data_IF_568296080893
#
_entry.id   IF_568296080893
#
_cell.length_a   1.000
_cell.length_b   1.000
_cell.length_c   1.000
_cell.angle_alpha   90.00
_cell.angle_beta   90.00
_cell.angle_gamma   90.00
#
_symmetry.space_group_name_H-M   'P 1'
#
loop_
_entity.id
_entity.type
_entity.pdbx_description
1 polymer ?
#
# COMPACT_ATOMS: atom_id res chain seq x y z
N UNK A 1 20.60 48.83 -39.72
CA UNK A 1 21.94 48.70 -38.86
C UNK A 1 22.12 50.03 -37.97
N UNK A 2 21.92 50.21 -37.35
CA UNK A 2 21.52 51.22 -36.67
C UNK A 2 20.63 51.63 -35.37
N UNK A 3 19.97 50.55 -35.04
CA UNK A 3 19.15 50.17 -33.91
C UNK A 3 19.33 49.56 -32.77
N UNK A 4 19.74 48.43 -33.18
CA UNK A 4 20.31 46.98 -32.72
C UNK A 4 21.52 47.70 -31.75
N UNK A 5 22.18 48.60 -31.91
CA UNK A 5 23.40 49.49 -30.86
C UNK A 5 22.63 50.21 -30.26
N UNK A 6 22.26 51.49 -29.75
CA UNK A 6 21.43 51.54 -28.61
C UNK A 6 20.69 50.75 -27.93
N UNK A 7 20.41 49.38 -27.80
CA UNK A 7 20.15 49.23 -27.21
C UNK A 7 20.84 48.23 -25.57
N UNK A 8 21.55 48.24 -26.64
CA UNK A 8 22.78 47.33 -25.66
C UNK A 8 23.56 48.30 -24.72
N UNK A 9 23.41 49.26 -24.65
CA UNK A 9 24.11 51.00 -23.98
C UNK A 9 23.39 51.16 -23.43
N UNK A 10 21.96 50.82 -22.80
CA UNK A 10 21.09 51.55 -21.25
C UNK A 10 20.80 50.14 -20.62
N UNK A 11 21.59 49.02 -21.11
CA UNK A 11 21.39 47.86 -19.82
C UNK A 11 22.82 47.92 -19.06
N UNK A 12 23.77 48.70 -19.53
CA UNK A 12 25.30 48.55 -18.76
C UNK A 12 25.38 49.75 -17.54
N UNK A 13 24.13 50.08 -17.88
CA UNK A 13 24.29 51.70 -16.60
C UNK A 13 23.49 51.65 -15.27
N UNK A 14 22.55 50.06 -15.48
CA UNK A 14 21.71 50.22 -13.84
C UNK A 14 22.67 49.23 -12.94
N UNK A 15 23.64 48.97 -12.94
CA UNK A 15 24.30 48.01 -12.01
C UNK A 15 25.44 49.15 -11.16
N UNK A 16 25.25 50.06 -10.47
CA UNK A 16 25.56 50.72 -9.59
C UNK A 16 25.11 51.46 -8.30
N UNK A 17 24.89 50.49 -6.81
CA UNK A 17 24.47 51.29 -6.14
C UNK A 17 25.15 51.62 -5.07
N UNK A 18 24.82 51.91 -4.09
CA UNK A 18 25.93 52.92 -3.40
C UNK A 18 26.56 52.01 -2.04
N UNK A 19 28.13 52.32 -1.82
CA UNK A 19 28.72 52.04 -0.83
C UNK A 19 28.15 52.72 0.70
N UNK A 20 28.11 51.97 1.34
CA UNK A 20 27.61 52.44 3.01
C UNK A 20 28.91 52.26 4.15
N UNK A 21 29.44 52.81 4.98
CA UNK A 21 30.24 52.82 5.81
C UNK A 21 29.71 52.20 7.26
N UNK A 22 31.07 51.30 7.39
CA UNK A 22 31.46 50.47 9.03
C UNK A 22 30.61 51.05 9.92
N UNK A 23 30.05 50.95 10.51
CA UNK A 23 29.94 51.35 12.64
C UNK A 23 29.94 50.16 13.38
N UNK A 24 31.03 49.21 13.43
CA UNK A 24 31.25 48.40 14.65
C UNK A 24 30.07 48.68 15.77
N UNK A 25 29.09 47.72 16.34
CA UNK A 25 29.62 47.50 17.86
C UNK A 25 29.48 45.84 17.82
N UNK A 26 30.11 45.44 19.02
CA UNK A 26 30.49 44.38 19.53
C UNK A 26 29.12 43.78 20.42
N UNK A 27 28.77 42.77 20.46
CA UNK A 27 28.23 42.26 21.28
C UNK A 27 28.13 40.53 21.18
N UNK A 28 29.07 40.07 22.24
CA UNK A 28 29.02 38.64 21.64
C UNK A 28 28.96 37.82 22.92
N UNK A 29 27.51 37.56 22.52
CA UNK A 29 26.88 35.84 23.20
C UNK A 29 25.64 35.74 22.11
N UNK A 30 25.53 34.79 21.56
CA UNK A 30 24.73 33.80 21.31
C UNK A 30 24.44 33.80 19.80
N UNK A 31 25.50 32.53 19.52
CA UNK A 31 25.34 31.83 18.62
C UNK A 31 26.06 30.13 19.08
N UNK A 32 25.88 29.39 20.12
CA UNK A 32 25.91 27.88 19.94
C UNK A 32 25.09 27.65 19.56
N UNK A 33 25.10 27.67 18.07
CA UNK A 33 24.21 26.98 17.12
C UNK A 33 24.69 25.39 17.44
N UNK A 34 24.05 24.56 18.47
CA UNK A 34 23.76 23.12 18.59
C UNK A 34 24.24 22.60 16.82
N UNK A 35 25.26 22.27 16.41
CA UNK A 35 25.46 21.20 15.30
C UNK A 35 24.62 20.41 15.79
N UNK A 36 23.23 19.80 15.73
CA UNK A 36 22.59 18.09 15.50
C UNK A 36 23.07 18.06 14.79
N UNK A 37 24.31 16.99 14.96
CA UNK A 37 24.56 15.89 13.93
C UNK A 37 22.72 15.15 13.57
N UNK A 38 22.33 15.37 12.84
CA UNK A 38 21.41 14.43 12.35
C UNK A 38 21.88 13.26 12.51
N UNK A 39 21.36 11.95 12.95
CA UNK A 39 21.74 10.94 12.77
C UNK A 39 22.17 10.29 11.66
N UNK A 40 23.37 10.04 10.70
CA UNK A 40 23.78 9.11 9.53
C UNK A 40 22.23 7.87 9.32
N UNK A 41 21.40 8.24 8.54
CA UNK A 41 20.57 7.18 8.94
C UNK A 41 21.40 5.94 7.62
N UNK A 42 21.47 5.04 8.69
CA UNK A 42 22.16 3.92 8.29
C UNK A 42 21.33 3.44 6.37
N UNK A 43 21.99 3.14 5.79
CA UNK A 43 21.19 2.92 4.57
C UNK A 43 20.11 1.33 4.79
N UNK A 44 19.08 1.17 4.33
CA UNK A 44 18.15 0.45 5.09
C UNK A 44 19.03 -0.75 4.21
N UNK A 45 19.10 -1.90 5.56
CA UNK A 45 19.16 -3.00 5.30
C UNK A 45 19.29 -4.11 3.95
N UNK A 46 17.69 -3.79 3.56
CA UNK A 46 17.20 -3.94 1.97
C UNK A 46 16.73 -2.66 1.51
N UNK A 47 17.43 -2.71 0.47
CA UNK A 47 16.49 -1.37 -0.90
C UNK A 47 15.81 -2.69 -1.53
N UNK A 48 14.41 -1.90 -1.47
CA UNK A 48 13.46 -3.15 -2.48
C UNK A 48 13.28 -2.92 -3.47
N UNK A 49 14.18 -1.63 -4.62
CA UNK A 49 14.33 -1.19 -5.37
C UNK A 49 15.73 -2.15 -6.05
N UNK A 50 16.53 -2.49 -5.14
CA UNK A 50 17.52 -3.52 -5.79
C UNK A 50 16.98 -4.71 -5.58
N UNK A 51 16.99 -5.21 -4.59
CA UNK A 51 16.19 -6.41 -3.80
C UNK A 51 15.01 -6.83 -4.79
N UNK A 52 14.14 -6.68 -5.24
CA UNK A 52 13.05 -7.08 -5.82
C UNK A 52 13.62 -6.94 -7.29
N UNK A 53 14.51 -6.60 -7.83
CA UNK A 53 15.11 -6.79 -9.25
C UNK A 53 16.06 -8.32 -8.89
N UNK A 54 16.87 -8.34 -8.24
CA UNK A 54 17.72 -9.22 -7.84
C UNK A 54 16.72 -10.33 -7.87
N UNK A 55 15.32 -11.00 -7.21
CA UNK A 55 14.40 -11.58 -6.28
C UNK A 55 13.53 -12.01 -8.19
N UNK A 56 13.52 -10.94 -9.07
CA UNK A 56 12.55 -11.08 -9.88
C UNK A 56 11.19 -10.89 -9.89
N UNK A 57 10.94 -9.75 -8.70
CA UNK A 57 9.59 -9.09 -8.27
C UNK A 57 9.17 -8.65 -9.47
N UNK A 58 9.73 -7.39 -9.42
CA UNK A 58 9.49 -6.00 -10.38
C UNK A 58 10.67 -5.70 -11.12
N UNK A 59 10.18 -5.22 -12.47
CA UNK A 59 11.59 -4.05 -13.36
C UNK A 59 10.56 -3.10 -13.86
N UNK A 60 11.45 -1.86 -14.43
CA UNK A 60 11.21 -0.76 -14.71
C UNK A 60 11.64 -0.84 -16.25
N UNK A 61 11.25 0.10 -17.53
CA UNK A 61 11.74 0.46 -18.53
C UNK A 61 11.31 1.37 -19.14
N UNK A 62 12.60 2.31 -19.97
CA UNK A 62 12.17 3.54 -20.22
C UNK A 62 11.03 3.71 -21.16
N UNK A 63 11.52 2.36 -21.94
CA UNK A 63 10.09 2.68 -23.00
C UNK A 63 8.40 2.61 -22.32
N UNK A 64 8.08 1.63 -21.40
CA UNK A 64 6.97 2.15 -20.27
C UNK A 64 6.80 3.59 -19.98
N UNK A 65 7.94 3.68 -19.33
CA UNK A 65 8.20 5.36 -18.12
C UNK A 65 8.62 5.54 -17.21
N UNK A 66 9.06 6.45 -17.13
CA UNK A 66 9.32 6.48 -14.76
C UNK A 66 8.46 6.58 -14.26
N UNK A 67 8.23 5.65 -12.96
CA UNK A 67 7.45 5.57 -12.02
C UNK A 67 5.97 4.71 -12.78
N UNK A 68 6.36 4.12 -13.65
CA UNK A 68 5.24 3.19 -14.16
C UNK A 68 6.07 1.87 -13.83
N UNK A 69 6.60 1.21 -13.11
CA UNK A 69 7.15 -0.59 -12.78
C UNK A 69 6.25 -1.73 -13.04
N UNK A 70 6.54 -2.82 -13.62
CA UNK A 70 5.84 -3.49 -14.21
C UNK A 70 6.36 -5.12 -13.19
N UNK A 71 5.34 -5.81 -13.02
CA UNK A 71 5.61 -7.27 -12.32
C UNK A 71 6.12 -8.03 -13.23
N UNK A 72 7.00 -9.03 -12.45
CA UNK A 72 7.54 -10.21 -12.46
C UNK A 72 6.77 -11.12 -12.58
N UNK A 73 6.47 -12.52 -12.87
CA UNK A 73 6.01 -13.45 -12.70
C UNK A 73 6.09 -13.79 -10.80
N UNK A 74 7.04 -13.78 -10.45
CA UNK A 74 6.84 -14.12 -9.02
C UNK A 74 6.59 -12.97 -8.16
N UNK A 75 6.69 -11.78 -8.48
CA UNK A 75 6.03 -10.36 -8.02
C UNK A 75 4.89 -10.58 -8.23
N UNK A 76 4.29 -10.56 -9.60
CA UNK A 76 2.82 -11.17 -9.93
C UNK A 76 1.91 -12.16 -8.67
N UNK A 77 2.74 -13.35 -8.39
CA UNK A 77 2.22 -14.29 -7.32
C UNK A 77 2.13 -13.16 -5.82
N UNK A 78 3.06 -12.78 -5.45
CA UNK A 78 3.11 -12.07 -4.18
C UNK A 78 2.26 -11.13 -4.17
N UNK A 79 2.05 -10.11 -5.44
CA UNK A 79 0.80 -9.51 -5.16
C UNK A 79 -0.59 -10.09 -5.94
N UNK A 80 -0.45 -10.58 -6.01
CA UNK A 80 -2.15 -11.60 -6.22
C UNK A 80 -2.60 -12.13 -5.12
N UNK A 81 -1.32 -12.75 -3.94
CA UNK A 81 -1.41 -13.49 -3.13
C UNK A 81 -2.35 -12.31 -1.92
N UNK A 82 -1.66 -11.21 -2.11
CA UNK A 82 -1.82 -9.98 -0.98
C UNK A 82 -3.37 -9.37 -1.69
N UNK A 83 -3.54 -9.31 -2.70
CA UNK A 83 -4.75 -9.24 -3.18
C UNK A 83 -6.21 -9.85 -3.18
N UNK A 84 -5.91 -11.26 -2.98
CA UNK A 84 -6.54 -12.02 -2.56
C UNK A 84 -7.00 -12.24 -0.66
N UNK A 85 -5.80 -12.24 -0.24
CA UNK A 85 -6.00 -11.51 1.17
C UNK A 85 -7.12 -10.85 1.58
N UNK A 86 -6.68 -9.25 1.13
CA UNK A 86 -7.54 -8.52 1.27
C UNK A 86 -8.95 -8.64 0.71
N UNK A 87 -9.12 -9.11 -0.22
CA UNK A 87 -10.40 -9.11 -0.64
C UNK A 87 -11.15 -10.29 0.00
N UNK A 88 -10.62 -11.51 0.55
CA UNK A 88 -10.98 -12.16 1.34
C UNK A 88 -11.64 -11.41 2.81
N UNK A 89 -10.78 -10.90 3.35
CA UNK A 89 -10.64 -9.66 4.30
C UNK A 89 -12.03 -9.22 4.54
N UNK A 90 -12.03 -8.25 3.09
CA UNK A 90 -13.12 -7.28 3.38
C UNK A 90 -14.56 -8.49 3.11
N UNK A 91 -14.64 -9.12 2.31
CA UNK A 91 -16.34 -10.20 2.42
C UNK A 91 -16.37 -10.57 3.67
N UNK A 92 -15.57 -11.11 4.67
CA UNK A 92 -16.12 -11.31 5.81
C UNK A 92 -16.38 -10.26 6.68
N UNK A 93 -15.84 -9.05 6.31
CA UNK A 93 -16.27 -7.77 7.27
C UNK A 93 -17.85 -7.33 6.37
N UNK A 94 -18.24 -7.60 5.21
CA UNK A 94 -18.94 -7.25 4.99
C UNK A 94 -19.17 -6.52 3.84
N UNK A 95 -17.99 -6.22 3.81
CA UNK A 95 -17.85 -5.19 2.25
C UNK A 95 -18.20 -5.68 0.75
N UNK A 96 -18.66 -5.01 -0.23
CA UNK A 96 -19.01 -5.63 -1.44
C UNK A 96 -18.25 -5.23 -2.29
N UNK A 97 -17.66 -5.76 -3.31
CA UNK A 97 -16.41 -5.04 -4.36
C UNK A 97 -17.46 -4.33 -5.51
N UNK A 98 -16.94 -3.80 -6.24
CA UNK A 98 -17.48 -2.68 -7.49
C UNK A 98 -16.24 -2.74 -8.31
N UNK A 99 -16.22 -2.23 -9.51
CA UNK A 99 -15.62 -1.92 -10.46
C UNK A 99 -15.82 -0.46 -11.30
N UNK A 100 -15.02 -0.06 -11.06
CA UNK A 100 -15.30 1.51 -11.60
C UNK A 100 -14.09 1.51 -12.97
N UNK A 101 -14.84 2.52 -13.97
CA UNK A 101 -13.82 2.68 -14.83
C UNK A 101 -12.71 4.02 -14.24
N UNK A 102 -10.93 3.51 -15.10
CA UNK A 102 -10.10 4.27 -14.50
C UNK A 102 -10.12 5.65 -15.37
N UNK A 103 -11.02 6.13 -16.08
CA UNK A 103 -11.54 7.14 -16.50
C UNK A 103 -12.58 7.83 -16.01
N UNK A 104 -13.28 9.26 -16.43
CA UNK A 104 -14.21 9.59 -15.76
C UNK A 104 -14.10 11.48 -16.58
N UNK A 105 -15.12 12.10 -16.64
CA UNK A 105 -15.15 13.46 -16.86
C UNK A 105 -14.63 14.23 -16.16
N UNK A 106 -14.32 15.21 -16.61
CA UNK A 106 -13.27 16.46 -15.70
C UNK A 106 -14.44 16.89 -14.86
N UNK A 107 -15.67 16.83 -15.20
CA UNK A 107 -16.94 17.50 -14.39
C UNK A 107 -16.91 16.80 -12.84
N UNK A 108 -16.72 15.42 -13.11
CA UNK A 108 -16.82 14.59 -12.04
C UNK A 108 -15.77 14.84 -10.76
N UNK A 109 -14.51 15.83 -11.23
CA UNK A 109 -13.58 16.02 -10.13
C UNK A 109 -14.02 17.14 -9.97
N UNK A 110 -14.42 18.32 -10.56
CA UNK A 110 -14.67 19.83 -10.40
C UNK A 110 -15.78 19.41 -9.27
N UNK A 111 -16.82 18.36 -9.24
CA UNK A 111 -17.78 18.12 -8.21
C UNK A 111 -17.54 17.72 -6.95
N UNK A 112 -16.29 16.78 -7.42
CA UNK A 112 -15.47 16.44 -5.65
C UNK A 112 -14.95 16.97 -5.33
N UNK A 113 -14.32 18.28 -5.72
CA UNK A 113 -13.37 19.19 -5.29
C UNK A 113 -11.84 18.53 -5.82
N UNK A 114 -11.75 17.37 -6.17
CA UNK A 114 -9.97 17.34 -6.50
C UNK A 114 -9.82 17.92 -7.94
N UNK A 115 -10.52 18.95 -9.11
CA UNK A 115 -9.80 19.31 -10.06
C UNK A 115 -9.38 21.16 -8.97
N UNK A 116 -9.86 21.69 -7.87
CA UNK A 116 -9.74 22.55 -7.71
C UNK A 116 -8.62 22.42 -6.17
N UNK A 117 -8.49 21.43 -5.36
CA UNK A 117 -7.71 21.07 -4.71
C UNK A 117 -6.11 20.33 -5.04
N UNK A 118 -6.19 19.38 -6.11
CA UNK A 118 -5.34 18.76 -6.56
C UNK A 118 -5.24 18.58 -7.98
N UNK A 119 -5.23 19.69 -8.56
CA UNK A 119 -4.81 19.56 -10.04
C UNK A 119 -3.53 19.17 -10.75
N UNK A 120 -2.39 19.37 -9.86
CA UNK A 120 -1.05 19.61 -10.36
C UNK A 120 -1.21 18.42 -10.20
N UNK A 121 -1.15 17.55 -9.16
CA UNK A 121 -1.03 15.96 -9.16
C UNK A 121 -2.03 15.36 -9.72
N UNK A 122 -2.74 15.23 -11.07
CA UNK A 122 -3.49 14.53 -11.64
C UNK A 122 -2.80 14.92 -13.15
N UNK A 123 -3.18 13.89 -14.05
CA UNK A 123 -2.68 14.06 -15.26
C UNK A 123 -3.38 14.96 -16.25
N UNK A 124 -3.24 15.57 -17.34
CA UNK A 124 -3.02 16.71 -18.15
C UNK A 124 -4.65 15.95 -18.67
N UNK A 125 -5.88 16.28 -19.12
CA UNK A 125 -7.01 16.02 -19.52
C UNK A 125 -7.05 15.42 -21.05
N UNK A 126 -7.68 14.76 -21.13
CA UNK A 126 -7.51 13.93 -22.42
C UNK A 126 -9.17 14.71 -23.66
N UNK A 127 -8.54 15.34 -24.66
CA UNK A 127 -9.95 15.11 -25.08
C UNK A 127 -10.58 14.46 -26.01
N UNK A 128 -11.55 13.78 -26.00
CA UNK A 128 -12.62 12.93 -26.53
C UNK A 128 -14.01 13.32 -26.68
N UNK A 129 -14.02 13.64 -28.65
CA UNK A 129 -14.79 14.25 -29.13
C UNK A 129 -15.55 15.54 -28.30
N UNK A 130 -14.66 16.43 -27.76
CA UNK A 130 -15.36 17.58 -27.54
C UNK A 130 -15.40 17.64 -25.86
N UNK A 131 -15.33 16.72 -25.19
CA UNK A 131 -15.22 16.05 -23.87
C UNK A 131 -14.03 15.93 -23.28
N UNK A 132 -14.09 16.84 -22.22
CA UNK A 132 -11.99 16.05 -21.45
C UNK A 132 -13.02 15.06 -20.66
N UNK A 133 -11.80 14.43 -20.39
CA UNK A 133 -11.79 13.35 -19.61
C UNK A 133 -10.22 13.09 -18.80
N UNK A 134 -10.12 12.54 -17.43
CA UNK A 134 -9.24 12.36 -16.96
C UNK A 134 -8.87 11.13 -16.55
N UNK A 135 -7.60 11.07 -16.36
CA UNK A 135 -7.42 9.50 -15.99
C UNK A 135 -7.22 9.68 -14.11
N UNK A 136 -8.02 9.13 -13.28
CA UNK A 136 -8.75 9.21 -11.82
C UNK A 136 -7.84 9.29 -10.70
N UNK A 137 -7.33 10.13 -10.13
CA UNK A 137 -6.44 10.86 -8.92
C UNK A 137 -6.95 9.76 -7.52
N UNK A 138 -8.33 9.48 -7.61
CA UNK A 138 -8.86 8.88 -6.59
C UNK A 138 -9.95 8.32 -7.06
N UNK A 139 -10.47 7.26 -6.09
CA UNK A 139 -11.52 6.41 -6.46
C UNK A 139 -12.96 6.91 -5.63
N UNK A 140 -12.86 7.45 -5.03
CA UNK A 140 -13.76 8.25 -3.67
C UNK A 140 -15.21 8.76 -4.83
N UNK A 141 -15.06 9.86 -6.33
CA UNK A 141 -16.29 10.01 -6.88
C UNK A 141 -16.86 9.03 -7.52
N UNK A 142 -16.01 8.26 -8.02
CA UNK A 142 -16.72 7.19 -8.49
C UNK A 142 -17.52 6.00 -7.13
N UNK A 143 -17.31 5.87 -6.26
CA UNK A 143 -17.95 5.28 -5.76
C UNK A 143 -19.30 6.30 -4.92
N UNK A 144 -18.83 7.11 -4.72
CA UNK A 144 -20.36 8.67 -4.81
C UNK A 144 -21.39 8.24 -5.85
N UNK A 145 -20.37 8.33 -7.05
CA UNK A 145 -21.97 8.12 -7.96
C UNK A 145 -22.41 6.62 -8.13
N UNK A 146 -21.63 5.84 -8.09
CA UNK A 146 -22.78 4.52 -7.43
C UNK A 146 -23.48 4.52 -6.21
N UNK A 147 -23.33 4.88 -5.51
CA UNK A 147 -24.03 4.93 -4.49
C UNK A 147 -25.09 5.91 -4.78
N UNK A 148 -25.18 7.18 -5.22
CA UNK A 148 -26.44 8.09 -5.76
C UNK A 148 -27.19 7.12 -7.01
N UNK A 149 -26.66 6.34 -7.59
CA UNK A 149 -27.26 5.66 -8.81
C UNK A 149 -28.93 5.17 -8.30
N UNK A 150 -29.00 4.69 -6.82
CA UNK A 150 -30.26 3.94 -6.34
C UNK A 150 -30.42 4.77 -5.02
N UNK A 151 -31.94 4.94 -4.96
CA UNK A 151 -32.21 5.48 -3.59
C UNK A 151 -31.99 4.13 -2.30
N UNK A 152 -31.45 4.64 -1.42
CA UNK A 152 -30.94 3.96 -0.32
C UNK A 152 -31.93 4.18 1.03
N UNK A 153 -32.27 3.25 1.93
CA UNK A 153 -33.40 2.92 3.39
C UNK A 153 -31.90 3.07 4.26
N UNK A 154 -32.11 3.60 5.48
CA UNK A 154 -31.03 3.89 6.81
C UNK A 154 -31.14 2.38 7.24
N UNK A 155 -31.80 1.26 6.67
CA UNK A 155 -31.80 -0.19 7.05
C UNK A 155 -31.03 -0.58 6.42
N UNK A 156 -30.37 -0.10 5.01
CA UNK A 156 -29.40 -0.51 4.14
C UNK A 156 -27.94 -0.40 4.39
N UNK A 157 -28.24 0.80 5.86
CA UNK A 157 -26.85 1.24 5.98
C UNK A 157 -26.27 0.75 7.56
N UNK A 158 -24.34 0.97 7.60
CA UNK A 158 -23.54 1.12 6.94
C UNK A 158 -23.84 -0.04 5.21
N UNK A 159 -23.74 0.80 4.18
CA UNK A 159 -23.07 0.49 2.81
C UNK A 159 -21.73 0.19 3.08
N UNK A 160 -21.07 -0.53 2.90
CA UNK A 160 -19.31 -0.59 2.53
C UNK A 160 -19.69 -1.32 1.17
N UNK A 161 -18.41 0.19 0.61
CA UNK A 161 -17.94 -0.35 -0.95
C UNK A 161 -16.50 -0.73 -0.94
N UNK A 162 -16.18 -1.69 -1.07
CA UNK A 162 -14.63 -2.19 -1.81
C UNK A 162 -14.46 -1.89 -3.17
N UNK A 163 -12.68 -1.12 -3.56
CA UNK A 163 -12.21 -1.59 -4.89
C UNK A 163 -10.91 -1.50 -4.79
N UNK A 164 -10.53 -2.87 -5.61
CA UNK A 164 -8.87 -2.89 -5.39
C UNK A 164 -8.98 -1.97 -6.64
N UNK A 165 -8.50 -0.87 -6.83
CA UNK A 165 -8.74 -0.07 -7.57
C UNK A 165 -7.23 0.86 -8.53
N UNK A 166 -6.90 0.66 -9.67
CA UNK A 166 -6.29 1.69 -10.34
C UNK A 166 -6.47 3.26 -10.38
N UNK A 167 -5.52 3.99 -9.59
CA UNK A 167 -5.57 5.56 -9.53
C UNK A 167 -4.24 5.86 -10.24
N UNK A 168 -4.48 7.14 -11.02
CA UNK A 168 -2.88 7.81 -11.47
C UNK A 168 -2.58 9.39 -11.03
N UNK A 169 -1.64 9.62 -10.92
CA UNK A 169 -0.78 10.62 -10.59
C UNK A 169 0.33 11.24 -11.24
N UNK A 170 0.43 12.21 -11.68
CA UNK A 170 1.70 12.66 -12.85
C UNK A 170 2.74 13.24 -12.05
N UNK A 171 2.92 12.84 -10.53
CA UNK A 171 3.66 12.79 -9.70
C UNK A 171 5.26 13.20 -10.34
N UNK A 172 5.53 14.28 -10.16
CA UNK A 172 7.32 14.86 -10.54
C UNK A 172 8.35 14.01 -10.18
N UNK A 173 9.22 13.79 -11.68
CA UNK A 173 10.48 12.79 -11.58
C UNK A 173 11.03 12.44 -10.22
N UNK A 174 11.41 14.04 -9.58
CA UNK A 174 12.39 13.53 -8.85
C UNK A 174 12.06 13.35 -7.46
N UNK A 175 10.49 12.84 -6.97
CA UNK A 175 10.13 12.08 -5.88
C UNK A 175 9.63 10.86 -6.23
N UNK A 176 9.96 10.27 -7.45
CA UNK A 176 9.36 8.76 -7.32
C UNK A 176 10.25 8.16 -6.85
N UNK A 177 10.03 6.88 -6.12
CA UNK A 177 10.89 5.99 -5.41
C UNK A 177 10.73 4.04 -5.34
N UNK A 178 11.02 3.90 -6.54
CA UNK A 178 10.83 2.00 -6.66
C UNK A 178 9.12 2.11 -6.83
N UNK A 179 9.08 1.26 -6.28
CA UNK A 179 7.15 1.19 -5.94
C UNK A 179 6.50 2.12 -4.43
N UNK A 180 7.65 2.50 -3.93
CA UNK A 180 7.04 3.36 -2.83
C UNK A 180 6.38 4.70 -3.26
N UNK A 181 6.54 4.97 -4.50
CA UNK A 181 6.02 6.52 -4.80
C UNK A 181 5.87 6.25 -6.73
N UNK A 182 4.67 6.11 -7.55
CA UNK A 182 4.80 5.40 -8.61
C UNK A 182 3.64 6.40 -9.18
N UNK A 183 3.38 6.21 -10.31
CA UNK A 183 2.02 7.08 -11.47
C UNK A 183 1.15 6.51 -11.35
N UNK A 184 1.45 5.38 -11.63
CA UNK A 184 0.12 3.84 -11.54
C UNK A 184 0.02 3.06 -10.07
N UNK A 185 -0.87 3.55 -9.76
CA UNK A 185 -1.15 3.42 -8.26
C UNK A 185 -2.38 1.83 -8.10
N UNK A 186 -1.79 0.89 -7.51
CA UNK A 186 -3.19 0.04 -7.35
C UNK A 186 -3.73 0.43 -5.86
N UNK A 187 -4.81 1.25 -5.44
CA UNK A 187 -4.89 1.09 -4.17
C UNK A 187 -6.10 -0.19 -3.68
N UNK A 188 -5.90 0.06 -1.80
CA UNK A 188 -7.04 -0.87 -2.09
C UNK A 188 -7.33 0.37 -0.75
N UNK A 189 -9.18 0.64 -1.61
CA UNK A 189 -9.61 1.79 -1.21
C UNK A 189 -11.19 1.31 -0.48
N UNK A 190 -12.00 1.89 -0.13
CA UNK A 190 -13.23 1.77 0.34
C UNK A 190 -13.53 2.69 0.81
N UNK A 191 -15.24 2.82 0.18
CA UNK A 191 -16.20 3.87 1.56
C UNK A 191 -16.85 3.32 1.96
N UNK A 192 -17.35 3.81 3.23
CA UNK A 192 -18.87 2.72 4.33
C UNK A 192 -19.31 4.47 4.35
N UNK A 193 -20.69 4.06 3.50
CA UNK A 193 -21.55 5.40 3.74
C UNK A 193 -22.51 4.72 5.16
N UNK A 194 -22.94 6.08 6.12
CA UNK A 194 -22.97 5.60 7.20
C UNK A 194 -24.18 6.70 7.60
N UNK A 195 -24.43 6.29 8.82
CA UNK A 195 -25.33 7.61 9.79
C UNK A 195 -24.40 8.53 10.61
N UNK A 196 -24.33 9.02 10.69
CA UNK A 196 -23.42 10.06 12.35
C UNK A 196 -23.31 9.36 13.02
N UNK A 197 -24.34 8.31 13.87
CA UNK A 197 -23.79 7.54 14.97
C UNK A 197 -23.40 6.01 14.56
N UNK A 198 -23.38 6.01 14.08
CA UNK A 198 -22.45 4.94 12.86
C UNK A 198 -20.82 5.01 13.09
N UNK A 199 -20.25 6.31 12.46
CA UNK A 199 -19.17 6.40 12.03
C UNK A 199 -17.66 5.65 13.12
N UNK A 200 -18.15 6.35 14.42
CA UNK A 200 -17.12 5.81 15.30
C UNK A 200 -17.02 4.56 15.42
N UNK A 201 -18.08 3.54 15.51
CA UNK A 201 -17.90 2.08 15.23
C UNK A 201 -17.48 1.56 13.70
N UNK A 202 -17.72 2.26 12.30
CA UNK A 202 -17.21 1.84 11.34
C UNK A 202 -15.44 2.23 11.24
N UNK A 203 -15.19 3.32 11.98
CA UNK A 203 -14.00 3.62 12.12
C UNK A 203 -12.93 2.84 12.87
N UNK A 204 -13.49 2.41 14.18
CA UNK A 204 -13.01 1.33 14.85
C UNK A 204 -12.78 -0.05 14.11
N UNK A 205 -14.06 -0.39 13.40
CA UNK A 205 -13.76 -1.97 12.93
C UNK A 205 -12.64 -1.53 11.85
N UNK A 206 -12.47 -0.62 10.81
CA UNK A 206 -11.46 -0.27 10.15
C UNK A 206 -10.30 -0.30 10.19
N UNK A 207 -9.85 0.33 11.55
CA UNK A 207 -8.67 0.21 12.36
C UNK A 207 -8.37 -1.16 13.03
N UNK A 208 -9.51 -2.29 13.14
CA UNK A 208 -8.96 -3.49 13.39
C UNK A 208 -9.01 -4.77 12.41
N UNK A 209 -9.57 -3.93 11.09
CA UNK A 209 -8.98 -4.67 9.81
C UNK A 209 -7.57 -4.46 9.66
N UNK A 210 -7.02 -3.34 9.95
CA UNK A 210 -5.46 -3.01 9.63
C UNK A 210 -4.70 -3.52 10.61
N UNK A 211 -4.96 -3.50 11.87
CA UNK A 211 -4.50 -4.41 12.78
C UNK A 211 -3.83 -6.05 12.42
N UNK A 212 -5.53 -6.19 12.19
CA UNK A 212 -5.31 -8.02 11.54
C UNK A 212 -4.58 -7.97 10.43
N UNK A 213 -4.51 -7.25 9.37
CA UNK A 213 -3.94 -7.33 8.16
C UNK A 213 -2.21 -7.34 8.78
N UNK A 214 -1.70 -5.89 9.38
CA UNK A 214 -0.46 -6.11 9.62
C UNK A 214 -0.15 -7.03 10.64
N UNK A 215 -0.84 -7.93 11.62
CA UNK A 215 -0.68 -9.26 12.19
C UNK A 215 -0.29 -10.12 11.25
N UNK A 216 -1.02 -10.47 9.96
CA UNK A 216 -0.73 -11.15 9.04
C UNK A 216 0.30 -11.19 7.58
N UNK A 217 0.56 -10.10 7.98
CA UNK A 217 1.60 -9.48 6.94
C UNK A 217 3.18 -9.45 7.90
N UNK A 218 3.35 -9.36 9.19
CA UNK A 218 4.18 -9.14 10.03
C UNK A 218 5.20 -7.72 10.21
N UNK A 219 3.74 -6.98 9.61
CA UNK A 219 4.04 -5.68 9.72
C UNK A 219 3.83 -4.91 11.18
N UNK A 220 4.69 -4.25 11.71
CA UNK A 220 4.42 -3.36 13.52
C UNK A 220 4.51 -1.86 12.92
N UNK A 221 3.30 -1.31 13.39
CA UNK A 221 3.10 0.17 13.14
C UNK A 221 4.36 1.03 14.16
N UNK A 222 4.49 1.82 13.08
CA UNK A 222 5.95 3.00 14.15
C UNK A 222 5.09 4.07 14.87
N UNK A 223 3.75 4.63 14.49
CA UNK A 223 2.76 4.95 15.23
C UNK A 223 1.53 5.48 14.36
N UNK A 224 0.59 5.97 15.20
CA UNK A 224 -0.78 6.19 14.76
C UNK A 224 -0.56 7.26 14.98
N UNK A 225 -1.29 8.58 13.53
CA UNK A 225 -1.09 9.98 13.68
C UNK A 225 -2.70 10.21 13.46
N UNK A 226 -3.21 11.29 14.24
CA UNK A 226 -4.50 11.91 13.78
C UNK A 226 -3.85 13.10 12.91
N UNK A 227 -3.90 13.27 11.22
CA UNK A 227 -3.62 14.25 10.61
C UNK A 227 -4.68 15.03 10.72
N UNK A 228 -4.40 16.73 10.69
CA UNK A 228 -5.28 18.08 11.51
C UNK A 228 -4.75 19.05 9.94
N UNK A 229 -5.72 19.70 9.61
CA UNK A 229 -6.13 20.27 8.61
C UNK A 229 -4.83 21.40 9.16
N UNK A 230 -3.47 22.17 8.60
CA UNK A 230 -2.41 22.88 8.41
C UNK A 230 -3.41 24.35 8.15
N UNK A 231 -2.30 25.59 8.44
CA UNK A 231 -2.41 26.83 7.83
C UNK A 231 -2.44 26.53 6.36
N UNK A 232 -3.45 27.64 5.29
CA UNK A 232 -3.66 27.61 3.96
C UNK A 232 -4.56 27.34 3.17
N UNK A 233 -4.67 27.75 2.19
CA UNK A 233 -5.72 27.44 0.91
C UNK A 233 -5.89 26.10 0.47
N UNK A 234 -5.33 24.99 0.42
CA UNK A 234 -5.43 23.73 0.42
C UNK A 234 -6.69 22.82 0.81
N UNK A 235 -7.39 23.84 2.14
CA UNK A 235 -8.47 22.25 2.35
C UNK A 235 -10.07 23.56 2.36
N UNK A 236 -10.67 22.60 2.60
CA UNK A 236 -12.26 22.97 2.43
C UNK A 236 -12.49 24.18 3.66
N UNK A 237 -12.57 25.15 3.27
CA UNK A 237 -13.45 26.33 4.40
C UNK A 237 -14.86 25.84 5.01
N UNK A 238 -14.46 24.91 5.80
CA UNK A 238 -15.83 24.33 6.39
C UNK A 238 -15.69 24.18 7.93
N UNK A 239 -15.20 25.11 8.86
CA UNK A 239 -14.89 25.14 9.99
C UNK A 239 -15.31 24.50 11.04
N UNK A 240 -16.89 23.90 11.48
CA UNK A 240 -17.67 22.96 11.85
C UNK A 240 -17.56 21.62 11.12
N UNK A 241 -17.50 21.66 10.13
CA UNK A 241 -17.36 19.77 9.53
C UNK A 241 -15.56 19.57 10.18
N UNK A 242 -15.07 20.12 10.05
CA UNK A 242 -13.68 19.77 10.29
C UNK A 242 -13.70 19.65 12.22
N UNK A 243 -14.25 20.52 12.82
CA UNK A 243 -14.40 20.11 14.18
C UNK A 243 -14.89 19.74 14.91
N UNK A 244 -16.38 18.50 13.93
CA UNK A 244 -16.83 17.39 14.15
C UNK A 244 -16.02 16.28 13.90
N UNK A 245 -15.67 16.32 12.55
CA UNK A 245 -14.65 15.49 12.10
C UNK A 245 -13.69 15.17 12.60
N UNK A 246 -12.63 16.03 13.47
CA UNK A 246 -11.47 15.78 14.59
C UNK A 246 -12.38 15.40 15.95
N UNK A 247 -13.06 15.56 15.89
CA UNK A 247 -13.86 14.95 17.31
C UNK A 247 -14.14 13.47 17.32
N UNK A 248 -14.66 13.85 16.23
CA UNK A 248 -15.12 11.83 15.80
C UNK A 248 -14.07 10.87 15.88
N UNK A 249 -12.67 10.95 15.54
CA UNK A 249 -11.68 10.47 15.27
C UNK A 249 -10.97 10.45 16.32
N UNK A 250 -10.67 11.30 16.95
CA UNK A 250 -10.22 11.44 18.15
C UNK A 250 -10.83 10.53 18.75
N UNK A 251 -12.44 10.20 19.75
CA UNK A 251 -13.03 9.47 19.74
C UNK A 251 -12.84 8.48 19.57
N UNK A 252 -12.75 7.80 18.54
CA UNK A 252 -12.22 6.54 17.74
C UNK A 252 -11.36 5.97 18.07
N UNK A 253 -9.71 7.06 18.24
CA UNK A 253 -8.57 6.68 18.90
C UNK A 253 -8.25 6.57 20.10
N UNK A 254 -9.02 7.61 21.10
CA UNK A 254 -9.63 7.15 22.26
C UNK A 254 -10.06 5.78 23.00
N UNK A 255 -11.23 5.35 22.16
CA UNK A 255 -11.79 4.41 22.39
C UNK A 255 -10.92 2.83 21.72
N UNK A 256 -10.17 2.71 21.42
CA UNK A 256 -9.02 1.91 20.32
C UNK A 256 -7.96 1.85 21.47
N UNK A 257 -7.79 2.59 22.09
CA UNK A 257 -6.38 2.47 23.29
C UNK A 257 -5.11 2.68 22.61
N UNK A 258 -5.32 2.59 21.32
CA UNK A 258 -3.77 2.98 20.38
C UNK A 258 -3.25 4.07 20.77
N UNK A 259 -1.95 4.61 21.04
CA UNK A 259 -1.26 5.34 21.70
C UNK A 259 -1.23 6.44 19.82
N UNK A 260 -1.65 7.70 20.01
CA UNK A 260 -1.30 8.58 19.04
C UNK A 260 -0.66 10.28 18.96
N UNK A 261 -0.26 10.48 17.88
CA UNK A 261 0.23 11.85 17.59
C UNK A 261 -0.65 12.77 17.11
N UNK A 262 -1.37 13.83 17.23
CA UNK A 262 -1.95 14.82 16.72
C UNK A 262 -0.55 15.85 15.57
N UNK A 263 -1.02 15.89 14.02
CA UNK A 263 0.09 16.32 13.19
C UNK A 263 -0.66 17.34 12.58
N UNK A 264 -0.54 18.78 12.84
CA UNK A 264 -1.22 19.80 11.63
C UNK A 264 -0.70 19.64 10.52
N UNK A 265 -1.30 20.07 9.06
CA UNK A 265 -1.10 20.02 7.31
C UNK A 265 -1.17 18.67 6.86
N UNK A 266 -1.45 18.03 7.55
CA UNK A 266 -1.23 16.56 7.11
C UNK A 266 -2.75 16.10 6.97
N UNK A 267 -3.72 16.73 6.81
CA UNK A 267 -5.07 15.94 6.46
C UNK A 267 -5.37 16.05 5.03
N UNK A 268 -6.18 15.47 4.35
CA UNK A 268 -6.81 15.41 3.52
C UNK A 268 -7.62 16.64 3.19
N UNK A 269 -7.91 17.15 1.80
CA UNK A 269 -8.27 18.51 1.94
C UNK A 269 -9.66 18.15 2.14
N UNK A 270 -10.47 17.62 2.10
CA UNK A 270 -11.88 17.32 2.41
C UNK A 270 -11.93 16.69 3.57
N UNK A 271 -11.00 16.32 4.64
CA UNK A 271 -11.56 15.89 6.18
C UNK A 271 -10.22 15.57 6.77
N UNK A 272 -10.07 15.17 8.39
CA UNK A 272 -9.21 15.07 8.59
C UNK A 272 -8.70 13.12 8.93
N UNK A 273 -7.71 12.48 8.88
CA UNK A 273 -7.49 11.26 8.98
C UNK A 273 -6.50 11.09 10.42
N UNK A 274 -7.25 9.76 10.53
CA UNK A 274 -6.09 8.31 10.96
C UNK A 274 -5.11 8.04 10.04
N UNK A 275 -3.42 8.32 10.24
CA UNK A 275 -2.92 7.41 9.26
C UNK A 275 -1.72 6.63 10.21
N UNK A 276 -2.00 5.59 9.72
CA UNK A 276 -1.02 4.37 10.20
C UNK A 276 0.29 4.10 9.49
N UNK A 277 1.18 4.94 10.65
CA UNK A 277 2.91 4.93 10.04
C UNK A 277 3.43 3.89 9.88
N UNK A 278 4.53 3.33 9.24
CA UNK A 278 5.44 2.10 9.15
C UNK A 278 6.59 3.00 8.77
N UNK A 279 7.83 2.36 9.16
CA UNK A 279 9.25 2.96 9.33
C UNK A 279 9.76 1.69 7.87
N UNK A 280 10.83 2.07 7.15
CA UNK A 280 11.84 1.64 6.06
C UNK A 280 13.16 0.90 7.53
N UNK A 281 13.78 -0.07 6.61
CA UNK A 281 14.96 -0.52 7.36
C UNK A 281 16.21 0.84 7.63
N UNK A 282 15.62 2.19 7.35
CA UNK A 282 16.48 3.29 7.96
C UNK A 282 15.76 4.26 8.83
N UNK A 283 14.64 3.85 9.38
CA UNK A 283 13.58 4.71 10.30
C UNK A 283 13.16 5.62 9.79
N UNK A 284 12.95 5.35 8.35
CA UNK A 284 11.92 6.85 7.40
C UNK A 284 10.27 6.38 7.75
N UNK A 285 9.70 6.83 8.21
CA UNK A 285 8.30 6.98 8.06
C UNK A 285 7.43 6.90 6.92
N UNK A 286 6.74 6.90 6.57
CA UNK A 286 5.76 6.47 5.08
C UNK A 286 3.70 6.12 6.16
N UNK A 287 3.32 6.76 5.73
CA UNK A 287 1.81 6.30 5.69
C UNK A 287 1.78 5.05 4.99
N UNK A 288 0.95 3.82 5.41
CA UNK A 288 0.98 2.89 4.59
C UNK A 288 -0.93 2.56 4.68
N UNK A 289 -1.56 2.95 5.80
CA UNK A 289 -3.00 2.64 5.99
C UNK A 289 -3.51 3.80 6.27
N UNK A 290 -4.98 4.21 5.89
CA UNK A 290 -5.46 5.59 6.68
C UNK A 290 -7.10 5.16 6.94
N UNK A 291 -7.68 5.43 7.90
CA UNK A 291 -9.19 5.87 7.96
C UNK A 291 -9.76 7.40 8.69
N UNK A 292 -10.54 7.73 7.25
CA UNK A 292 -10.77 9.36 6.60
C UNK A 292 -12.51 9.23 7.42
N UNK A 293 -12.60 10.44 7.83
CA UNK A 293 -14.33 10.68 7.94
C UNK A 293 -14.32 12.26 6.73
N UNK A 294 -15.35 11.55 6.39
CA UNK A 294 -15.93 12.76 4.96
C UNK A 294 -17.48 13.13 4.88
N UNK A 295 -17.62 14.26 5.22
CA UNK A 295 -18.71 15.37 5.69
C UNK A 295 -19.17 16.17 4.27
N UNK A 296 -17.74 16.18 2.86
CA UNK A 296 -17.79 17.49 1.87
C UNK A 296 -18.34 16.31 0.80
N UNK A 297 -17.41 14.97 0.60
CA UNK A 297 -18.22 14.43 -1.02
C UNK A 297 -19.47 14.08 -1.01
N UNK A 298 -20.15 13.50 0.56
CA UNK A 298 -21.96 13.73 0.59
C UNK A 298 -22.29 14.68 0.60
N UNK A 299 -22.09 16.07 0.43
CA UNK A 299 -22.58 17.41 0.04
C UNK A 299 -22.46 17.42 -1.04
N UNK A 300 -21.27 17.48 -1.86
CA UNK A 300 -21.03 17.83 -2.99
C UNK A 300 -21.64 17.07 -4.54
N UNK A 301 -21.99 15.47 -3.86
CA UNK A 301 -22.87 14.65 -5.01
C UNK A 301 -24.14 14.69 -4.49
N UNK A 302 -24.61 15.18 -3.54
CA UNK A 302 -26.03 15.30 -2.99
C UNK A 302 -26.55 14.38 -2.50
N UNK A 303 -25.70 13.60 -2.00
CA UNK A 303 -26.06 11.83 -1.77
C UNK A 303 -27.26 11.84 -0.04
N UNK A 304 -27.70 11.13 0.11
CA UNK A 304 -29.33 10.92 0.71
C UNK A 304 -29.68 9.41 0.65
N UNK A 305 -29.51 9.16 2.09
CA UNK A 305 -30.76 8.09 2.16
C UNK A 305 -31.96 8.37 2.77
N UNK A 306 -32.76 7.57 3.29
CA UNK A 306 -34.27 7.60 3.69
C UNK A 306 -34.28 7.06 5.08
N UNK A 307 -34.30 8.14 6.18
CA UNK A 307 -34.68 7.94 7.52
C UNK A 307 -35.78 7.01 7.87
N UNK A 308 -36.25 7.11 9.03
CA UNK A 308 -37.11 6.64 9.81
C UNK A 308 -38.22 7.50 9.36
N UNK A 309 -38.12 8.45 10.01
CA UNK A 309 -39.13 9.61 9.55
C UNK A 309 -39.80 9.67 8.28
N UNK A 310 -38.97 8.70 7.18
CA UNK A 310 -39.31 9.21 6.13
C UNK A 310 -38.90 10.33 5.22
N UNK A 311 -37.76 11.07 5.95
CA UNK A 311 -37.26 12.45 5.20
C UNK A 311 -36.20 11.72 4.32
N UNK A 312 -35.72 12.51 3.76
CA UNK A 312 -33.90 12.47 3.09
C UNK A 312 -33.22 12.75 4.07
N UNK A 313 -32.04 12.27 4.48
CA UNK A 313 -30.69 12.69 5.24
C UNK A 313 -29.54 12.13 4.57
N UNK A 314 -28.76 13.01 4.77
CA UNK A 314 -27.18 12.99 4.41
C UNK A 314 -26.41 12.08 4.97
N UNK A 315 -25.38 10.82 4.29
CA UNK A 315 -24.93 10.28 4.63
C UNK A 315 -23.59 10.70 4.81
N UNK A 316 -22.67 10.43 6.21
CA UNK A 316 -21.58 10.41 6.13
C UNK A 316 -20.27 9.43 5.45
N UNK A 317 -19.62 9.64 5.16
CA UNK A 317 -18.78 8.97 4.13
C UNK A 317 -17.07 8.78 4.92
N UNK A 318 -17.01 7.01 5.61
CA UNK A 318 -16.01 7.18 6.01
C UNK A 318 -15.01 6.58 4.76
N UNK A 319 -13.82 6.93 4.62
CA UNK A 319 -12.43 6.16 3.94
C UNK A 319 -11.67 5.34 4.50
N UNK A 320 -11.31 4.34 4.15
CA UNK A 320 -10.97 3.48 4.73
C UNK A 320 -9.57 2.79 3.69
N UNK A 321 -8.05 2.82 3.95
CA UNK A 321 -6.95 2.06 3.05
C UNK A 321 -6.31 0.82 4.11
N UNK A 322 -6.63 -0.53 3.88
CA UNK A 322 -6.03 -1.53 4.80
C UNK A 322 -4.27 -1.45 4.78
N UNK A 323 -4.06 -1.34 3.45
CA UNK A 323 -2.49 -1.86 3.10
C UNK A 323 -2.20 -0.20 2.06
N UNK A 324 -3.11 0.45 1.75
CA UNK A 324 -2.64 1.36 1.04
C UNK A 324 -2.52 1.41 -0.26
N UNK A 325 -1.45 1.75 -1.23
CA UNK A 325 -1.20 0.80 -2.36
C UNK A 325 -0.30 -0.45 -2.04
N UNK A 326 -0.98 -1.22 -3.52
CA UNK A 326 -0.24 -2.67 -3.76
C UNK A 326 1.32 -2.44 -3.73
N UNK A 327 1.68 -1.61 -4.33
CA UNK A 327 2.98 -1.39 -4.68
C UNK A 327 4.21 -0.79 -3.50
N UNK A 328 3.56 0.06 -2.55
CA UNK A 328 3.80 0.41 -1.53
C UNK A 328 3.42 -0.52 -0.42
N UNK A 329 3.11 -1.53 -0.34
CA UNK A 329 2.82 -2.85 0.30
C UNK A 329 3.80 -3.89 0.42
N UNK A 330 3.95 -3.87 -1.11
CA UNK A 330 5.04 -4.86 -1.43
C UNK A 330 6.27 -4.24 -1.59
N UNK A 331 6.77 -2.92 -1.73
CA UNK A 331 8.08 -2.69 -1.23
C UNK A 331 8.16 -2.70 0.12
N UNK A 332 7.41 -2.28 0.63
CA UNK A 332 8.10 -2.22 2.53
C UNK A 332 8.14 -4.10 3.25
N UNK A 333 7.07 -5.05 2.72
CA UNK A 333 7.31 -6.60 2.84
C UNK A 333 8.80 -6.99 2.24
N UNK A 334 9.14 -6.19 1.21
CA UNK A 334 10.22 -6.46 0.53
C UNK A 334 11.57 -5.94 1.83
N UNK A 335 11.70 -4.99 2.17
CA UNK A 335 12.43 -4.64 2.80
C UNK A 335 12.48 -4.60 4.20
N UNK A 336 11.40 -4.88 4.77
CA UNK A 336 11.24 -5.85 6.03
C UNK A 336 11.70 -7.62 5.97
N UNK A 337 11.06 -8.49 4.81
CA UNK A 337 11.56 -9.68 5.69
C UNK A 337 12.93 -10.13 4.16
N UNK A 338 13.26 -8.93 3.78
CA UNK A 338 14.58 -9.62 2.86
C UNK A 338 14.41 -10.22 1.62
N UNK A 339 13.09 -10.51 1.57
CA UNK A 339 12.29 -11.30 0.68
C UNK A 339 12.35 -12.78 0.61
N UNK A 340 12.31 -12.98 2.17
CA UNK A 340 12.22 -14.15 2.92
C UNK A 340 10.56 -13.84 3.43
N UNK A 341 9.36 -14.08 2.36
CA UNK A 341 7.96 -13.76 2.87
C UNK A 341 7.22 -14.81 3.46
N UNK A 342 6.23 -14.15 4.33
CA UNK A 342 5.82 -15.34 5.19
C UNK A 342 5.80 -16.74 4.23
N UNK A 343 4.76 -17.84 4.70
CA UNK A 343 5.01 -18.94 3.88
C UNK A 343 3.56 -18.54 2.98
N UNK A 344 2.67 -18.17 3.37
CA UNK A 344 1.53 -18.15 2.83
C UNK A 344 1.43 -16.77 1.23
N UNK A 345 2.39 -16.17 1.59
CA UNK A 345 2.82 -14.71 0.82
C UNK A 345 3.82 -14.91 -0.65
N UNK A 346 4.93 -16.06 -0.04
CA UNK A 346 6.12 -16.72 -0.78
C UNK A 346 5.65 -17.03 -2.25
N UNK A 347 6.36 -16.56 -3.23
CA UNK A 347 6.13 -16.69 -4.78
C UNK A 347 6.19 -17.98 -5.08
N UNK A 348 7.30 -18.54 -4.29
CA UNK A 348 7.12 -19.97 -4.64
C UNK A 348 7.26 -20.44 -2.96
N UNK A 349 6.39 -21.48 -2.60
CA UNK A 349 6.11 -22.19 -1.12
C UNK A 349 6.89 -23.41 -0.93
N UNK A 350 7.20 -24.38 -1.79
CA UNK A 350 7.67 -25.58 -1.84
C UNK A 350 8.63 -25.49 -2.63
N UNK A 351 9.98 -25.64 -2.73
CA UNK A 351 10.93 -26.28 -3.65
C UNK A 351 11.50 -27.65 -3.66
N UNK A 352 10.85 -28.27 -4.20
CA UNK A 352 11.38 -29.69 -4.75
C UNK A 352 12.30 -29.76 -5.36
N UNK A 353 13.09 -30.70 -4.65
CA UNK A 353 15.06 -30.96 -4.80
C UNK A 353 15.12 -32.79 -4.87
N UNK A 354 15.03 -33.24 -6.27
CA UNK A 354 15.11 -34.93 -6.50
C UNK A 354 16.69 -34.76 -6.34
N UNK A 355 17.49 -35.76 -5.92
CA UNK A 355 18.46 -35.70 -5.57
C UNK A 355 19.40 -36.31 -6.99
N UNK A 356 18.63 -37.20 -8.02
CA UNK A 356 19.28 -37.46 -8.85
C UNK A 356 17.55 -37.51 -10.48
N UNK A 357 18.26 -37.71 -11.17
CA UNK A 357 16.98 -37.87 -12.35
C UNK A 357 16.28 -39.20 -12.18
N UNK A 358 16.72 -39.59 -11.53
CA UNK A 358 15.68 -41.21 -10.98
C UNK A 358 14.79 -40.77 -9.84
N UNK A 359 14.41 -39.86 -9.52
CA UNK A 359 13.49 -38.70 -8.56
C UNK A 359 12.67 -38.22 -9.19
N UNK A 360 13.05 -37.64 -10.10
CA UNK A 360 12.39 -36.56 -10.92
C UNK A 360 10.74 -37.06 -11.25
N UNK A 361 10.51 -38.62 -11.44
CA UNK A 361 8.77 -38.39 -11.58
C UNK A 361 8.69 -38.32 -10.16
N UNK A 362 8.80 -39.49 -9.20
CA UNK A 362 8.11 -38.74 -7.41
C UNK A 362 8.23 -36.92 -7.49
N UNK A 363 9.06 -36.17 -7.59
CA UNK A 363 9.27 -34.83 -7.56
C UNK A 363 8.16 -33.97 -8.37
N UNK A 364 8.01 -34.69 -9.30
CA UNK A 364 6.78 -34.25 -10.54
C UNK A 364 5.13 -34.41 -9.83
N UNK A 365 5.38 -35.73 -9.39
CA UNK A 365 3.85 -35.92 -8.79
C UNK A 365 4.07 -35.24 -7.33
N UNK A 366 4.92 -34.84 -6.61
CA UNK A 366 4.63 -34.12 -5.54
C UNK A 366 4.00 -32.56 -6.09
N UNK A 367 5.05 -32.13 -7.02
CA UNK A 367 4.57 -30.93 -7.15
C UNK A 367 3.17 -30.51 -8.11
N UNK A 368 2.67 -31.65 -8.72
CA UNK A 368 1.20 -32.06 -9.10
C UNK A 368 0.16 -31.93 -7.53
N UNK A 369 0.94 -32.72 -6.96
CA UNK A 369 0.04 -32.39 -5.39
C UNK A 369 -0.26 -31.37 -5.09
N UNK A 370 0.95 -30.41 -5.00
CA UNK A 370 1.21 -29.27 -4.31
C UNK A 370 -0.16 -28.18 -5.19
N UNK A 371 -0.21 -28.19 -6.37
CA UNK A 371 -1.35 -27.82 -7.02
C UNK A 371 -2.69 -27.55 -6.53
N UNK A 372 -2.92 -29.33 -6.64
CA UNK A 372 -3.89 -29.67 -6.64
C UNK A 372 -4.83 -29.01 -4.82
N UNK A 373 -3.15 -28.39 -3.96
CA UNK A 373 -4.17 -28.33 -2.72
C UNK A 373 -3.58 -26.78 -2.93
N UNK A 374 -3.53 -26.27 -3.98
CA UNK A 374 -3.22 -24.47 -4.40
C UNK A 374 -1.71 -24.51 -3.65
N UNK A 375 -1.12 -25.07 -3.27
CA UNK A 375 0.37 -24.59 -3.17
C UNK A 375 1.03 -24.39 -4.33
N UNK A 376 2.06 -23.14 -4.60
CA UNK A 376 3.03 -22.87 -5.34
C UNK A 376 4.20 -23.34 -4.90
N UNK A 377 4.14 -24.52 -5.83
CA UNK A 377 5.28 -25.67 -6.12
C UNK A 377 6.38 -25.13 -6.97
N UNK A 378 7.66 -25.41 -6.78
CA UNK A 378 8.76 -25.66 -8.18
C UNK A 378 9.27 -26.61 -8.29
N UNK A 379 10.12 -27.56 -8.76
CA UNK A 379 11.03 -28.41 -9.20
C UNK A 379 12.10 -28.23 -9.81
N UNK A 380 13.43 -27.98 -8.68
CA UNK A 380 14.83 -28.12 -9.25
C UNK A 380 15.63 -29.36 -9.62
N UNK A 381 15.41 -29.72 -10.68
CA UNK A 381 15.82 -31.02 -10.80
C UNK A 381 17.61 -30.83 -10.55
N UNK A 382 18.39 -32.40 -11.00
CA UNK A 382 19.81 -31.82 -11.02
C UNK A 382 20.68 -31.03 -12.19
N UNK A 383 19.58 -31.21 -13.27
CA UNK A 383 20.05 -29.42 -14.43
C UNK A 383 20.14 -28.89 -14.07
N UNK A 384 19.62 -28.13 -13.11
CA UNK A 384 20.29 -26.88 -12.34
C UNK A 384 21.80 -26.64 -11.29
N UNK A 385 22.00 -27.72 -11.56
CA UNK A 385 23.53 -28.34 -10.07
C UNK A 385 23.59 -29.05 -9.55
N UNK A 386 24.56 -28.93 -8.71
CA UNK A 386 25.01 -29.96 -7.40
C UNK A 386 23.50 -29.85 -6.20
N UNK A 387 22.77 -30.68 -5.41
CA UNK A 387 21.75 -30.58 -4.39
C UNK A 387 22.44 -29.33 -3.36
N UNK A 388 23.42 -28.92 -3.18
CA UNK A 388 24.03 -28.17 -2.36
C UNK A 388 23.97 -26.54 -3.21
N UNK A 389 23.72 -26.51 -4.49
CA UNK A 389 23.68 -25.26 -4.99
C UNK A 389 22.54 -24.86 -5.15
N UNK A 390 21.51 -25.92 -5.54
CA UNK A 390 19.68 -26.34 -5.44
C UNK A 390 19.09 -25.76 -4.32
N UNK A 391 19.72 -26.17 -3.16
CA UNK A 391 19.47 -25.72 -1.61
C UNK A 391 19.89 -24.59 -1.17
N UNK A 392 21.03 -23.37 -1.64
CA UNK A 392 21.35 -22.41 -1.67
C UNK A 392 20.26 -21.68 -2.54
N UNK A 393 20.21 -21.75 -3.46
CA UNK A 393 19.40 -20.98 -4.64
C UNK A 393 17.75 -21.05 -4.03
N UNK A 394 17.31 -22.13 -3.36
CA UNK A 394 16.09 -21.78 -2.58
C UNK A 394 16.31 -21.87 -1.10
N UNK A 395 17.15 -20.72 -0.84
CA UNK A 395 17.25 -20.29 0.52
C UNK A 395 16.45 -19.53 1.15
N UNK A 396 15.46 -18.37 0.15
CA UNK A 396 14.30 -17.95 0.90
C UNK A 396 12.82 -18.65 0.46
N UNK A 397 13.27 -19.60 -0.07
CA UNK A 397 11.65 -20.64 0.01
C UNK A 397 11.64 -21.13 1.60
N UNK A 398 10.16 -21.13 1.83
CA UNK A 398 9.96 -21.35 3.20
C UNK A 398 10.26 -22.86 3.35
N UNK A 399 9.52 -23.79 2.34
CA UNK A 399 9.52 -25.47 2.51
C UNK A 399 10.61 -26.10 1.14
N UNK A 400 11.82 -26.56 1.55
CA UNK A 400 12.64 -27.40 0.82
C UNK A 400 12.74 -28.70 1.30
N UNK A 401 11.54 -29.21 0.06
CA UNK A 401 11.68 -30.72 -0.14
C UNK A 401 12.49 -31.87 -0.85
N UNK A 402 13.09 -32.60 0.05
CA UNK A 402 14.65 -32.97 -0.42
C UNK A 402 13.73 -34.83 -1.32
N UNK A 403 14.03 -35.42 -1.93
CA UNK A 403 13.53 -37.06 -2.38
C UNK A 403 14.41 -37.33 -3.15
N UNK A 404 15.21 -38.32 -2.41
CA UNK A 404 15.88 -39.35 -2.31
C UNK A 404 15.54 -40.74 -3.14
N UNK A 405 16.40 -41.31 -3.05
CA UNK A 405 16.24 -42.76 -3.28
C UNK A 405 15.05 -43.58 -2.16
N UNK A 406 15.26 -43.81 -0.71
CA UNK A 406 14.50 -43.65 0.32
C UNK A 406 12.98 -43.50 0.09
N UNK A 407 13.40 -42.01 -0.12
CA UNK A 407 11.72 -41.44 0.14
C UNK A 407 10.89 -41.80 -0.91
N UNK A 408 11.42 -41.60 -2.23
CA UNK A 408 10.70 -41.83 -3.48
C UNK A 408 9.95 -43.48 -3.32
N UNK A 409 10.71 -44.13 -2.52
CA UNK A 409 10.51 -45.76 -2.02
C UNK A 409 8.98 -45.78 -1.43
N UNK A 410 9.25 -44.64 0.02
CA UNK A 410 8.66 -44.75 0.70
C UNK A 410 7.38 -43.95 0.97
N UNK A 411 7.33 -42.57 -0.42
CA UNK A 411 6.19 -41.97 -0.27
C UNK A 411 6.15 -40.68 0.77
N UNK A 412 7.35 -40.87 1.13
CA UNK A 412 7.92 -39.75 2.52
C UNK A 412 8.59 -38.37 1.65
N UNK A 413 8.71 -37.13 2.24
CA UNK A 413 9.32 -36.30 1.99
C UNK A 413 10.20 -36.01 3.28
N UNK A 414 11.49 -35.35 2.81
CA UNK A 414 12.41 -34.74 3.69
C UNK A 414 12.54 -33.34 3.79
N UNK A 415 12.18 -32.22 5.03
CA UNK A 415 11.99 -31.34 4.65
C UNK A 415 13.13 -30.48 5.62
N UNK A 416 13.27 -29.49 4.60
CA UNK A 416 14.49 -28.42 5.15
C UNK A 416 13.52 -27.24 5.06
N UNK A 417 13.32 -26.23 6.55
CA UNK A 417 12.96 -25.62 6.69
C UNK A 417 13.68 -24.11 6.60
N UNK A 418 13.09 -23.13 6.09
CA UNK A 418 14.10 -21.76 5.31
C UNK A 418 14.90 -21.30 7.03
N UNK A 419 14.31 -21.19 8.32
CA UNK A 419 14.56 -21.29 9.61
C UNK A 419 15.83 -22.23 9.57
N UNK A 420 16.04 -23.07 8.84
CA UNK A 420 17.48 -24.03 9.32
C UNK A 420 16.41 -25.60 9.84
N UNK A 421 15.49 -25.58 10.44
CA UNK A 421 14.99 -26.97 11.14
C UNK A 421 14.71 -27.78 10.03
N UNK A 422 14.68 -29.19 10.35
CA UNK A 422 14.54 -29.93 9.55
C UNK A 422 13.65 -31.30 10.55
N UNK A 423 12.46 -31.16 10.14
CA UNK A 423 11.97 -32.24 10.76
C UNK A 423 12.02 -33.61 10.29
N UNK A 424 11.57 -34.40 10.85
CA UNK A 424 11.83 -35.97 10.81
C UNK A 424 11.35 -36.17 9.27
N UNK A 425 11.54 -37.44 8.39
CA UNK A 425 10.85 -37.72 6.76
C UNK A 425 9.38 -37.99 7.34
N UNK A 426 8.61 -37.58 6.71
CA UNK A 426 6.90 -37.66 7.15
C UNK A 426 6.67 -38.19 5.79
N UNK A 427 4.95 -38.94 5.85
CA UNK A 427 4.64 -38.74 4.56
C UNK A 427 4.26 -37.91 3.42
N UNK A 428 4.40 -37.77 2.23
CA UNK A 428 4.39 -36.90 1.26
C UNK A 428 2.95 -35.49 1.70
N UNK A 429 1.20 -36.69 1.94
CA UNK A 429 0.30 -35.91 2.23
C UNK A 429 0.26 -35.46 3.63
N UNK A 430 0.82 -35.77 4.49
CA UNK A 430 1.18 -35.23 5.86
C UNK A 430 1.91 -34.06 6.05
N UNK A 431 2.76 -33.96 4.89
CA UNK A 431 3.53 -33.00 4.85
C UNK A 431 2.94 -31.53 4.44
N UNK A 432 2.06 -31.86 3.21
CA UNK A 432 1.21 -30.85 2.46
C UNK A 432 0.25 -30.69 3.71
N UNK A 433 -0.32 -31.39 4.03
CA UNK A 433 -1.79 -31.08 4.75
C UNK A 433 -0.71 -29.98 5.99
N UNK A 434 0.16 -29.82 6.93
CA UNK A 434 0.72 -29.45 7.54
C UNK A 434 1.19 -27.85 7.02
N UNK A 435 1.89 -28.06 5.71
CA UNK A 435 2.51 -26.73 4.77
C UNK A 435 1.12 -26.11 4.42
N UNK A 436 0.24 -27.08 4.08
CA UNK A 436 -1.72 -25.99 3.64
C UNK A 436 -1.81 -25.44 4.66
N UNK A 437 -1.91 -26.18 6.09
CA UNK A 437 -2.21 -25.85 7.43
C UNK A 437 -1.75 -23.61 7.93
N UNK A 438 -0.33 -24.36 8.03
CA UNK A 438 0.46 -22.71 7.84
C UNK A 438 0.04 -21.50 6.75
N UNK A 439 -0.06 -22.20 5.74
CA UNK A 439 -0.63 -21.02 4.79
C UNK A 439 -2.33 -20.43 4.78
N UNK A 440 -2.94 -21.79 5.28
CA UNK A 440 -4.37 -21.62 5.30
C UNK A 440 -4.50 -20.39 6.52
N UNK A 441 -3.62 -20.41 7.23
CA UNK A 441 -3.98 -19.90 8.84
C UNK A 441 -3.12 -18.29 8.82
N UNK A 442 -2.45 -17.90 7.81
CA UNK A 442 -1.61 -17.01 7.76
C UNK A 442 -0.35 -16.82 8.64
N UNK A 443 -0.02 -18.01 9.17
CA UNK A 443 0.86 -18.21 9.91
C UNK A 443 2.17 -17.83 9.93
N UNK A 444 3.01 -17.11 10.65
CA UNK A 444 4.54 -16.70 10.82
C UNK A 444 5.56 -17.38 11.08
N UNK A 445 5.22 -18.69 11.57
CA UNK A 445 5.88 -20.14 12.03
C UNK A 445 5.78 -21.11 11.18
N UNK A 446 6.53 -21.36 10.53
CA UNK A 446 6.83 -22.39 9.33
C UNK A 446 6.40 -23.65 9.76
N UNK A 447 6.42 -24.10 10.75
CA UNK A 447 6.21 -25.41 11.35
C UNK A 447 5.60 -25.82 12.65
N UNK A 448 4.68 -26.23 13.28
CA UNK A 448 4.09 -26.77 14.48
C UNK A 448 4.63 -28.15 14.88
N UNK A 449 5.27 -27.79 15.69
CA UNK A 449 6.21 -29.38 16.18
C UNK A 449 5.12 -30.23 17.08
N UNK A 450 3.73 -29.63 18.16
CA UNK A 450 2.46 -30.03 18.32
C UNK A 450 1.90 -30.34 17.99
N UNK A 451 1.58 -30.66 16.68
CA UNK A 451 0.62 -30.89 15.49
C UNK A 451 1.11 -32.48 15.21
#
# INVERSE_FOLDING_TARGET
MNQQKQDQQKHEQQMQGPQKHDQQNQDPQKHEQRNQEHPRHERPKHDHRKLGRELGLFDTDPLIGAGLPYWLPDGAAVRHTLEEYIRAAERRAGYRHVYSPVLGKRELYEISGHWSHYSDDMFPPMDLGGEQVVLRPSLCPHHAVIYRSRSHSYRELPLRMAELGGMYRSELSGVLGGLTRVRAIQLNDAHIFCTLDQVAGEALAALEMIRRAYEALGITPARYRLSLPGPGGKYVAAPEMWQRSAALLTEVLDRSGLPYEAAEGEAAFYGPKIDVQVADGAGRESTLSTVQVDFHQPERFDLHYIGPDGAKHRPVMVHRSIIGSVERAVAHLIEQHGGAFPAWLAPTQVAILPISDAELPHADALARRCAELGLRAEVAGPEHGTLGARVREARLVPYQAVIGAREAVDGRVALRLRDGRRPAPLPAEEALARIGAVVDGYAHDLWDDAR
#
